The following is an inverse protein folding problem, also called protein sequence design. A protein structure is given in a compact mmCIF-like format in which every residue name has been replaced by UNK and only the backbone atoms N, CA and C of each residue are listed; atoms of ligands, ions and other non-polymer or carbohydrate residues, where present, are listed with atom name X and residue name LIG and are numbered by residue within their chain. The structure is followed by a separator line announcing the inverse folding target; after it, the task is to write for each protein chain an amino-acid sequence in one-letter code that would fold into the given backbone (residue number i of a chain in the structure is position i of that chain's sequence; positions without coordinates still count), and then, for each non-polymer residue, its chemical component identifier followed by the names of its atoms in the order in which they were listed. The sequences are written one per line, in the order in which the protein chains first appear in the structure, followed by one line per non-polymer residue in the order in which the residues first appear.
data_IF_760646754154
#
_entry.id   IF_760646754154
#
_cell.length_a   1.000
_cell.length_b   1.000
_cell.length_c   1.000
_cell.angle_alpha   90.00
_cell.angle_beta   90.00
_cell.angle_gamma   90.00
#
_symmetry.space_group_name_H-M   'P 1'
#
loop_
_entity.id
_entity.type
_entity.pdbx_description
1 polymer ?
#
# COMPACT_ATOMS: atom_id res chain seq x y z
N UNK A 1 43.32 37.23 -56.13
CA UNK A 1 41.89 36.94 -55.12
C UNK A 1 41.71 35.43 -54.97
N UNK A 2 42.42 34.81 -54.40
CA UNK A 2 42.30 33.08 -54.26
C UNK A 2 42.16 32.52 -53.05
N UNK A 3 42.72 32.98 -51.80
CA UNK A 3 43.10 33.19 -50.28
C UNK A 3 41.12 32.84 -49.95
N UNK A 4 40.58 33.75 -50.06
CA UNK A 4 38.83 33.33 -49.59
C UNK A 4 38.04 32.22 -50.08
N UNK A 5 38.59 31.63 -51.37
CA UNK A 5 38.41 30.54 -51.82
C UNK A 5 38.44 29.42 -51.03
N UNK A 6 39.93 29.43 -50.75
CA UNK A 6 40.64 28.35 -50.39
C UNK A 6 40.27 28.44 -48.62
N UNK A 7 39.78 29.39 -48.07
CA UNK A 7 39.07 29.37 -46.69
C UNK A 7 37.76 28.69 -46.51
N UNK A 8 36.98 29.03 -47.42
CA UNK A 8 35.98 28.06 -47.77
C UNK A 8 35.47 27.05 -47.04
N UNK A 9 36.51 25.95 -47.65
CA UNK A 9 36.28 24.40 -46.83
C UNK A 9 36.64 24.70 -45.42
N UNK A 10 37.63 25.11 -44.89
CA UNK A 10 37.65 25.12 -43.89
C UNK A 10 36.45 26.20 -42.33
N UNK A 11 35.65 26.78 -43.10
CA UNK A 11 34.99 27.55 -43.12
C UNK A 11 33.39 27.23 -42.70
N UNK A 12 33.41 25.83 -43.59
CA UNK A 12 32.12 25.16 -43.91
C UNK A 12 32.67 24.18 -42.58
N UNK A 13 33.62 23.58 -42.28
CA UNK A 13 33.82 23.02 -41.53
C UNK A 13 33.82 23.31 -40.16
N UNK A 14 34.21 24.27 -39.74
CA UNK A 14 33.37 25.04 -38.41
C UNK A 14 31.84 25.51 -38.14
N UNK A 15 31.60 25.76 -39.19
CA UNK A 15 29.96 25.98 -39.07
C UNK A 15 29.24 24.53 -38.76
N UNK A 16 29.64 23.59 -39.46
CA UNK A 16 28.95 22.06 -39.34
C UNK A 16 29.81 21.71 -37.90
N UNK A 17 30.28 21.84 -37.71
CA UNK A 17 31.07 21.64 -36.28
C UNK A 17 30.63 22.18 -35.19
N UNK A 18 30.07 23.65 -35.09
CA UNK A 18 29.45 24.33 -34.46
C UNK A 18 27.67 24.01 -33.99
N UNK A 19 27.54 23.81 -35.81
CA UNK A 19 26.00 23.29 -35.65
C UNK A 19 25.74 21.39 -34.74
N UNK A 20 26.73 20.91 -35.45
CA UNK A 20 26.69 19.75 -34.88
C UNK A 20 26.95 19.82 -33.17
N UNK A 21 27.71 20.10 -32.76
CA UNK A 21 27.98 20.60 -30.96
C UNK A 21 26.31 21.04 -30.51
N UNK A 22 25.81 22.31 -31.33
CA UNK A 22 24.69 22.81 -30.56
C UNK A 22 23.75 21.60 -30.79
N UNK A 23 23.43 21.18 -32.09
CA UNK A 23 22.43 19.82 -31.62
C UNK A 23 22.70 18.58 -30.64
N UNK A 24 23.37 18.59 -30.69
CA UNK A 24 24.34 17.42 -29.76
C UNK A 24 23.99 18.00 -28.31
N UNK A 25 24.14 19.25 -27.67
CA UNK A 25 24.02 19.73 -26.55
C UNK A 25 22.59 19.89 -26.73
N UNK A 26 21.64 20.39 -26.71
CA UNK A 26 20.14 20.66 -27.01
C UNK A 26 19.17 19.22 -26.76
N UNK A 27 19.75 18.25 -27.59
CA UNK A 27 19.55 16.63 -27.36
C UNK A 27 19.90 16.25 -26.03
N UNK A 28 21.34 16.23 -25.54
CA UNK A 28 21.50 15.96 -24.17
C UNK A 28 20.11 16.30 -22.85
N UNK A 29 20.30 18.14 -23.08
CA UNK A 29 19.63 18.70 -22.44
C UNK A 29 17.75 18.74 -22.30
N UNK A 30 17.11 18.35 -23.60
CA UNK A 30 16.09 17.52 -23.71
C UNK A 30 16.22 16.11 -22.79
N UNK A 31 16.88 15.13 -23.56
CA UNK A 31 16.59 14.13 -22.59
C UNK A 31 17.00 14.37 -20.74
N UNK A 32 17.76 14.81 -20.76
CA UNK A 32 18.04 15.36 -19.25
C UNK A 32 16.49 15.97 -18.56
N UNK A 33 16.17 16.28 -19.19
CA UNK A 33 15.10 17.44 -18.46
C UNK A 33 13.76 16.40 -18.77
N UNK A 34 13.83 15.38 -19.75
CA UNK A 34 12.83 14.65 -19.76
C UNK A 34 12.82 13.68 -18.45
N UNK A 35 13.79 12.95 -18.15
CA UNK A 35 14.34 12.05 -17.30
C UNK A 35 14.26 12.53 -15.85
N UNK A 36 14.15 14.19 -15.56
CA UNK A 36 14.11 14.84 -14.12
C UNK A 36 12.65 14.91 -14.21
N UNK A 37 12.21 15.21 -15.08
CA UNK A 37 10.31 15.03 -15.32
C UNK A 37 9.89 13.62 -15.25
N UNK A 38 10.32 12.74 -15.46
CA UNK A 38 9.88 11.76 -15.19
C UNK A 38 9.98 10.96 -13.63
N UNK A 39 11.20 11.29 -13.10
CA UNK A 39 11.58 11.34 -11.66
C UNK A 39 10.40 11.91 -10.47
N UNK A 40 10.19 13.23 -11.52
CA UNK A 40 9.58 13.76 -10.44
C UNK A 40 7.89 13.59 -10.40
N UNK A 41 7.13 12.51 -11.29
CA UNK A 41 6.35 12.23 -11.75
C UNK A 41 6.15 11.06 -10.60
N UNK A 42 7.23 9.69 -10.99
CA UNK A 42 7.20 8.67 -10.03
C UNK A 42 6.92 9.08 -8.35
N UNK A 43 7.91 10.06 -8.19
CA UNK A 43 8.00 10.22 -6.65
C UNK A 43 6.62 11.05 -6.41
N UNK A 44 6.04 11.88 -7.63
CA UNK A 44 4.98 12.82 -6.54
C UNK A 44 4.05 11.07 -6.63
N UNK A 45 3.54 10.20 -7.41
CA UNK A 45 2.50 9.02 -7.91
C UNK A 45 3.27 8.17 -6.68
N UNK A 46 4.50 7.80 -6.09
CA UNK A 46 4.45 7.28 -5.11
C UNK A 46 3.99 7.75 -3.87
N UNK A 47 4.03 9.10 -3.32
CA UNK A 47 3.85 9.62 -2.23
C UNK A 47 2.23 9.66 -2.14
N UNK A 48 1.60 9.98 -3.11
CA UNK A 48 -0.17 9.73 -3.57
C UNK A 48 -0.39 8.45 -2.96
N UNK A 49 0.28 7.12 -3.36
CA UNK A 49 0.10 5.86 -3.68
C UNK A 49 0.07 5.50 -1.87
N UNK A 50 0.99 6.20 -1.48
CA UNK A 50 1.54 5.77 -0.12
C UNK A 50 0.72 6.32 1.11
N UNK A 51 0.35 7.53 1.04
CA UNK A 51 -0.60 8.78 1.57
C UNK A 51 -1.98 7.76 1.44
N UNK A 52 -2.39 7.75 0.77
CA UNK A 52 -3.70 6.74 0.48
C UNK A 52 -3.72 5.74 1.39
N UNK A 53 -3.12 4.89 0.81
CA UNK A 53 -3.02 3.44 1.73
C UNK A 53 -2.68 3.82 3.04
N UNK A 54 -1.94 4.90 3.52
CA UNK A 54 -1.55 4.76 5.36
C UNK A 54 -3.24 5.34 5.83
N UNK A 55 -3.90 6.02 4.75
CA UNK A 55 -5.00 6.94 5.27
C UNK A 55 -6.43 5.45 5.58
N UNK A 56 -6.38 4.63 4.24
CA UNK A 56 -6.87 3.30 4.48
C UNK A 56 -6.49 2.11 5.33
N UNK A 57 -5.38 2.46 5.91
CA UNK A 57 -4.86 1.27 6.66
C UNK A 57 -5.12 1.67 8.31
N UNK A 58 -5.46 3.34 8.56
CA UNK A 58 -6.07 3.69 9.78
C UNK A 58 -7.34 3.10 9.64
N UNK A 59 -8.57 3.36 8.83
CA UNK A 59 -9.28 3.04 8.93
C UNK A 59 -9.66 1.64 9.52
N UNK A 60 -9.10 0.70 8.41
CA UNK A 60 -9.00 -0.53 8.56
C UNK A 60 -8.75 -1.17 10.13
N UNK A 61 -7.81 -0.62 10.59
CA UNK A 61 -7.42 -0.25 11.94
C UNK A 61 -7.97 -0.15 12.90
N UNK A 62 -8.98 1.22 13.06
CA UNK A 62 -10.07 0.80 13.64
C UNK A 62 -11.39 0.01 13.84
N UNK A 63 -11.67 -0.44 12.27
CA UNK A 63 -12.49 -1.45 12.12
C UNK A 63 -11.69 -2.85 12.95
N UNK A 64 -10.97 -3.26 12.80
CA UNK A 64 -10.59 -4.48 13.81
C UNK A 64 -11.34 -4.24 15.21
N UNK A 65 -10.19 -2.88 16.13
CA UNK A 65 -10.69 -2.93 17.32
C UNK A 65 -11.84 -2.40 17.53
N UNK A 66 -13.09 -1.76 16.85
CA UNK A 66 -14.59 -2.52 16.85
C UNK A 66 -14.91 -3.32 16.95
N UNK A 67 -14.61 -4.51 15.56
CA UNK A 67 -14.68 -6.15 16.03
C UNK A 67 -14.85 -6.22 17.19
N UNK A 68 -13.69 -6.29 17.43
CA UNK A 68 -12.99 -6.82 18.96
C UNK A 68 -13.78 -6.70 20.24
N UNK A 69 -14.38 -5.74 20.17
CA UNK A 69 -15.61 -5.06 20.78
C UNK A 69 -16.55 -5.82 20.66
N UNK A 70 -16.92 -6.45 19.88
CA UNK A 70 -18.17 -6.83 19.22
C UNK A 70 -18.14 -8.64 19.57
N UNK A 71 -17.03 -8.77 20.30
CA UNK A 71 -17.07 -10.46 19.86
C UNK A 71 -16.27 -11.15 18.54
N UNK A 72 -16.39 -10.29 17.83
CA UNK A 72 -15.73 -10.74 16.00
C UNK A 72 -13.88 -11.19 15.96
N UNK A 73 -13.81 -10.79 16.44
CA UNK A 73 -12.12 -10.70 16.43
C UNK A 73 -11.36 -10.65 17.53
N UNK A 74 -10.08 -10.96 17.66
CA UNK A 74 -9.50 -10.87 19.23
C UNK A 74 -7.98 -10.02 18.93
N UNK A 75 -8.11 -8.72 19.36
CA UNK A 75 -7.74 -7.61 18.94
C UNK A 75 -6.92 -7.23 20.47
N UNK A 76 -5.92 -6.92 20.77
CA UNK A 76 -5.24 -6.86 22.05
C UNK A 76 -5.81 -5.38 22.95
N UNK A 77 -6.76 -4.02 22.01
CA UNK A 77 -6.94 -3.08 22.44
C UNK A 77 -8.57 -2.76 21.57
N UNK A 78 -9.45 -3.31 22.44
CA UNK A 78 -10.62 -3.33 21.58
C UNK A 78 -11.34 -1.74 21.63
N UNK A 79 -12.03 -1.30 21.18
CA UNK A 79 -12.64 -0.10 21.13
C UNK A 79 -14.28 -0.09 20.86
N UNK A 80 -15.07 0.58 21.33
CA UNK A 80 -16.75 0.60 21.54
C UNK A 80 -16.92 1.40 19.98
N UNK A 81 -18.05 0.54 19.34
CA UNK A 81 -18.40 1.42 18.30
C UNK A 81 -18.92 3.31 18.93
N UNK A 82 -19.48 3.50 20.22
CA UNK A 82 -19.28 4.96 20.37
C UNK A 82 -18.46 5.85 20.72
N UNK A 83 -16.91 5.12 20.94
CA UNK A 83 -15.65 5.62 21.21
C UNK A 83 -14.93 5.32 19.74
N UNK A 84 -15.48 4.88 18.78
CA UNK A 84 -14.79 4.34 17.58
C UNK A 84 -15.39 5.53 17.10
N UNK A 85 -16.64 6.00 16.52
CA UNK A 85 -17.42 7.06 16.17
C UNK A 85 -16.57 8.43 15.54
N UNK A 86 -15.93 8.94 16.51
CA UNK A 86 -15.51 10.08 16.10
C UNK A 86 -14.12 10.04 15.39
N UNK A 87 -13.39 8.79 15.65
CA UNK A 87 -11.86 8.54 15.18
C UNK A 87 -12.41 8.00 13.64
N UNK A 88 -13.45 7.41 13.59
CA UNK A 88 -13.82 6.71 12.01
C UNK A 88 -14.04 7.98 11.66
N UNK A 89 -15.16 9.07 11.72
CA UNK A 89 -15.01 10.16 11.18
C UNK A 89 -14.13 10.89 10.63
N UNK A 90 -12.82 11.34 11.71
CA UNK A 90 -11.60 11.74 11.39
C UNK A 90 -10.77 11.66 9.91
N UNK A 91 -10.94 9.55 10.41
CA UNK A 91 -9.71 8.99 9.91
C UNK A 91 -11.41 8.70 8.34
N UNK A 92 -12.13 9.16 7.99
CA UNK A 92 -13.15 9.37 6.80
C UNK A 92 -13.01 10.44 5.83
N UNK A 93 -12.52 11.59 6.76
CA UNK A 93 -12.09 13.08 6.48
C UNK A 93 -10.59 13.42 5.80
N UNK A 94 -10.14 12.53 6.75
CA UNK A 94 -8.57 11.97 6.03
C UNK A 94 -8.39 11.62 4.78
N UNK A 95 -9.24 10.95 4.47
CA UNK A 95 -9.07 9.90 3.15
C UNK A 95 -9.81 10.28 2.03
N UNK A 96 -9.83 11.86 1.90
CA UNK A 96 -11.11 12.32 1.46
C UNK A 96 -9.88 13.18 0.33
N UNK A 97 -8.77 14.14 0.63
CA UNK A 97 -8.27 14.75 -0.11
C UNK A 97 -7.04 13.67 -0.81
N UNK A 98 -6.42 12.54 0.03
CA UNK A 98 -5.78 11.91 -0.34
C UNK A 98 -6.33 10.93 -1.79
N UNK A 99 -7.43 10.42 -1.63
CA UNK A 99 -8.86 9.94 -2.54
C UNK A 99 -8.38 10.71 -4.19
N UNK A 100 -8.92 11.83 -3.72
CA UNK A 100 -8.87 13.20 -4.68
C UNK A 100 -7.32 13.21 -5.79
N UNK A 101 -6.60 13.09 -4.75
CA UNK A 101 -4.93 13.17 -5.51
C UNK A 101 -4.37 12.00 -6.22
N UNK A 102 -5.49 10.65 -5.65
CA UNK A 102 -5.09 9.72 -6.54
C UNK A 102 -5.70 9.45 -7.81
N UNK A 103 -6.83 10.09 -7.63
CA UNK A 103 -8.24 9.92 -8.94
C UNK A 103 -7.49 10.85 -10.01
N UNK A 104 -6.57 12.21 -9.46
CA UNK A 104 -5.50 13.07 -10.76
C UNK A 104 -4.58 12.53 -10.85
N UNK A 105 -3.57 11.71 -10.32
CA UNK A 105 -2.23 11.54 -10.07
C UNK A 105 -2.03 9.83 -10.91
N UNK A 106 -3.18 9.08 -9.84
CA UNK A 106 -2.49 7.49 -10.48
C UNK A 106 -2.85 6.99 -11.47
N UNK A 107 -2.49 5.69 -11.80
CA UNK A 107 -2.62 5.11 -12.84
C UNK A 107 -3.70 4.82 -12.69
N UNK A 108 -4.89 4.15 -13.75
CA UNK A 108 -6.17 3.94 -13.81
C UNK A 108 -6.35 2.22 -13.58
N UNK A 109 -5.43 1.91 -13.60
CA UNK A 109 -5.41 0.29 -12.48
C UNK A 109 -4.99 0.34 -11.08
N UNK A 110 -4.31 1.45 -10.82
CA UNK A 110 -3.87 1.39 -9.30
C UNK A 110 -5.33 2.29 -8.62
N UNK A 111 -6.18 3.21 -9.16
CA UNK A 111 -7.18 3.69 -8.99
C UNK A 111 -8.49 2.59 -8.61
N UNK A 112 -8.24 1.99 -9.71
CA UNK A 112 -9.44 0.66 -9.85
C UNK A 112 -8.72 -0.42 -8.62
N UNK A 113 -8.02 -0.44 -8.04
CA UNK A 113 -7.83 -1.68 -6.98
C UNK A 113 -7.84 -0.59 -5.81
N UNK A 114 -7.39 0.60 -5.78
CA UNK A 114 -8.00 1.35 -4.77
C UNK A 114 -9.21 1.06 -4.19
N UNK A 115 -9.99 1.51 -5.30
CA UNK A 115 -11.33 1.23 -5.07
C UNK A 115 -12.20 0.30 -4.62
N UNK A 116 -11.53 -1.09 -5.05
CA UNK A 116 -11.81 -2.35 -4.63
C UNK A 116 -11.95 -2.45 -3.01
N UNK A 117 -10.38 -2.06 -2.92
CA UNK A 117 -10.36 -2.06 -1.01
C UNK A 117 -11.39 -0.86 -0.75
N UNK A 118 -11.07 0.22 -1.00
CA UNK A 118 -11.99 1.41 -0.02
C UNK A 118 -13.64 0.78 0.05
N UNK A 119 -14.32 0.09 -0.89
CA UNK A 119 -15.30 -0.45 -0.94
C UNK A 119 -15.33 -1.94 0.02
N UNK A 120 -14.52 -2.59 0.13
CA UNK A 120 -14.31 -3.62 1.44
C UNK A 120 -14.28 -2.97 2.81
N UNK A 121 -13.66 -2.00 2.84
CA UNK A 121 -13.47 -1.32 4.02
C UNK A 121 -15.39 -0.40 4.57
N UNK A 122 -15.88 0.05 3.30
CA UNK A 122 -17.09 0.72 3.87
C UNK A 122 -18.11 -0.77 4.31
N UNK A 123 -17.62 -1.70 3.77
CA UNK A 123 -18.72 -2.79 3.78
C UNK A 123 -18.13 -3.49 5.28
N UNK A 124 -16.98 -3.33 5.79
CA UNK A 124 -16.59 -3.97 7.20
C UNK A 124 -17.75 -2.54 7.93
N UNK A 125 -17.06 -1.11 7.89
CA UNK A 125 -17.48 0.03 8.70
C UNK A 125 -19.24 -0.48 8.49
N UNK A 126 -19.78 -0.37 7.59
CA UNK A 126 -21.41 -0.87 7.80
C UNK A 126 -21.87 -2.13 8.58
N UNK A 127 -21.14 -3.43 8.11
CA UNK A 127 -21.15 -4.52 9.20
C UNK A 127 -20.78 -4.10 10.64
N UNK A 128 -20.30 -3.38 11.35
CA UNK A 128 -19.91 -2.68 12.30
C UNK A 128 -21.25 -1.52 13.12
N UNK A 129 -21.21 -1.30 12.10
CA UNK A 129 -22.42 -0.20 12.31
C UNK A 129 -23.60 -0.90 13.05
N UNK A 130 -24.55 -2.05 12.54
CA UNK A 130 -25.27 -2.75 12.25
C UNK A 130 -24.74 -3.63 13.68
N UNK A 131 -23.72 -3.77 14.54
CA UNK A 131 -23.38 -4.25 15.50
C UNK A 131 -23.62 -5.90 15.32
N UNK A 132 -23.27 -6.35 14.15
CA UNK A 132 -23.72 -7.76 14.15
C UNK A 132 -22.62 -8.57 14.72
N UNK A 133 -22.83 -9.44 14.98
CA UNK A 133 -22.34 -10.57 15.71
C UNK A 133 -21.82 -11.66 15.07
N UNK A 134 -21.23 -12.06 13.73
CA UNK A 134 -20.74 -13.44 13.52
C UNK A 134 -19.54 -13.13 13.00
N UNK A 135 -19.08 -13.96 13.73
CA UNK A 135 -17.38 -13.92 13.19
C UNK A 135 -17.07 -14.70 12.10
N UNK A 136 -17.67 -15.38 11.09
CA UNK A 136 -17.66 -16.23 10.01
C UNK A 136 -18.06 -15.13 8.82
N UNK A 137 -19.24 -14.12 8.88
CA UNK A 137 -18.99 -13.23 8.10
C UNK A 137 -17.73 -12.15 8.58
N UNK A 138 -17.42 -11.80 9.58
CA UNK A 138 -16.65 -10.92 9.60
C UNK A 138 -14.82 -11.21 9.31
N UNK A 139 -14.75 -12.83 9.22
CA UNK A 139 -13.36 -13.20 8.83
C UNK A 139 -12.89 -13.15 6.59
N UNK A 140 -14.39 -13.44 5.96
CA UNK A 140 -14.97 -13.05 4.72
C UNK A 140 -14.07 -12.01 4.43
N UNK A 141 -15.23 -10.30 5.36
CA UNK A 141 -14.45 -9.43 5.12
C UNK A 141 -13.61 -9.43 5.26
N UNK A 142 -12.29 -9.66 6.21
CA UNK A 142 -10.94 -9.77 6.36
C UNK A 142 -9.88 -10.43 5.75
N UNK A 143 -10.37 -11.46 4.83
CA UNK A 143 -9.95 -11.90 3.54
C UNK A 143 -10.22 -11.22 2.19
N UNK A 144 -11.86 -10.68 2.02
CA UNK A 144 -11.77 -9.41 0.64
C UNK A 144 -10.51 -8.13 1.31
N UNK A 145 -10.79 -7.65 2.69
CA UNK A 145 -9.78 -6.78 2.49
C UNK A 145 -8.51 -6.65 2.20
N UNK A 146 -7.86 -7.96 2.77
CA UNK A 146 -6.59 -8.59 2.61
C UNK A 146 -5.89 -8.42 0.91
N UNK A 147 -6.61 -9.24 -0.02
CA UNK A 147 -6.99 -9.33 -1.24
C UNK A 147 -7.05 -7.66 -1.97
N UNK A 148 -7.71 -7.29 -1.42
CA UNK A 148 -8.16 -5.92 -1.92
C UNK A 148 -6.88 -5.10 -1.87
N UNK A 149 -5.88 -5.06 -0.52
CA UNK A 149 -4.98 -4.46 -0.09
C UNK A 149 -3.29 -4.65 -1.26
N UNK A 150 -3.54 -6.44 -1.09
CA UNK A 150 -2.92 -6.86 -1.87
C UNK A 150 -2.76 -6.72 -3.85
N UNK A 151 -3.95 -6.16 -4.41
CA UNK A 151 -4.19 -6.00 -5.40
C UNK A 151 -4.09 -4.31 -5.35
N UNK A 152 -3.94 -3.65 -4.29
CA UNK A 152 -3.61 -2.36 -4.69
C UNK A 152 -2.22 -2.36 -5.02
N UNK A 153 -1.63 -2.90 -3.74
CA UNK A 153 0.30 -3.08 -4.09
C UNK A 153 0.76 -3.75 -5.18
N UNK A 154 -0.27 -4.79 -5.78
CA UNK A 154 0.88 -5.49 -6.69
C UNK A 154 0.61 -4.16 -8.18
N UNK A 155 -0.73 -3.44 -7.76
CA UNK A 155 -0.84 -2.50 -9.75
C UNK A 155 0.16 -1.37 -8.92
N UNK A 156 0.13 -0.85 -7.98
CA UNK A 156 1.39 0.27 -7.60
C UNK A 156 2.66 0.08 -7.76
N UNK A 157 2.84 -1.41 -7.72
CA UNK A 157 4.64 -1.77 -7.63
C UNK A 157 4.18 -2.18 -9.53
N UNK A 158 3.62 -2.57 -10.11
CA UNK A 158 3.07 -2.51 -11.80
C UNK A 158 3.60 -1.02 -12.58
N UNK A 159 2.68 -0.16 -11.74
CA UNK A 159 3.11 1.46 -12.29
C UNK A 159 3.86 1.54 -12.26
N UNK A 160 4.40 1.64 -10.90
CA UNK A 160 6.10 2.54 -10.44
C UNK A 160 7.42 1.15 -11.07
N UNK A 161 7.14 0.83 -11.98
CA UNK A 161 8.22 -0.78 -12.92
C UNK A 161 8.81 -0.94 -11.66
N UNK A 162 8.52 -1.67 -10.65
CA UNK A 162 9.00 -2.09 -9.41
C UNK A 162 8.85 -3.48 -9.74
N UNK A 163 10.01 -4.55 -9.04
CA UNK A 163 9.91 -5.94 -9.24
C UNK A 163 8.82 -6.54 -8.06
N UNK A 164 8.32 -7.46 -8.10
CA UNK A 164 6.96 -8.32 -7.38
C UNK A 164 7.22 -7.98 -6.11
N UNK A 165 6.35 -7.68 -5.49
CA UNK A 165 6.87 -7.39 -3.73
C UNK A 165 6.60 -8.09 -2.88
N UNK A 166 7.40 -8.84 -2.14
CA UNK A 166 7.36 -9.84 -0.71
C UNK A 166 6.11 -9.48 0.02
N UNK A 167 5.62 -10.76 0.24
CA UNK A 167 4.34 -11.00 0.58
C UNK A 167 3.72 -10.09 2.06
N UNK A 168 5.00 -9.30 3.01
CA UNK A 168 4.89 -8.21 4.20
C UNK A 168 4.17 -9.75 4.94
N UNK A 169 4.34 -11.06 4.88
CA UNK A 169 4.22 -12.08 5.95
C UNK A 169 5.54 -12.07 6.70
N UNK A 170 5.51 -11.35 7.93
CA UNK A 170 6.91 -11.15 8.76
C UNK A 170 6.26 -12.67 9.79
N UNK A 171 7.51 -13.81 9.64
CA UNK A 171 7.06 -15.03 10.65
C UNK A 171 7.39 -13.70 12.14
N UNK A 172 5.62 -14.16 12.52
CA UNK A 172 6.08 -13.39 14.22
C UNK A 172 6.52 -14.47 14.77
N UNK A 173 7.41 -14.90 15.57
CA UNK A 173 8.00 -15.59 16.87
C UNK A 173 6.94 -15.85 17.79
N UNK A 174 6.61 -17.30 18.20
CA UNK A 174 5.31 -17.34 18.72
C UNK A 174 6.01 -16.50 20.25
N UNK A 175 5.31 -15.91 21.39
CA UNK A 175 5.88 -15.66 22.42
C UNK A 175 6.14 -16.42 23.34
N UNK A 176 7.28 -17.14 24.03
CA UNK A 176 7.80 -17.91 24.80
C UNK A 176 6.98 -17.58 26.03
N UNK A 177 6.08 -18.57 26.34
CA UNK A 177 5.89 -18.00 27.71
C UNK A 177 3.94 -18.70 28.29
N UNK A 178 3.18 -19.33 27.20
CA UNK A 178 2.39 -19.71 26.81
C UNK A 178 2.28 -21.76 27.26
N UNK A 179 3.60 -21.97 28.09
CA UNK A 179 3.53 -23.57 28.92
C UNK A 179 1.63 -23.89 29.15
N UNK A 180 1.42 -24.89 28.51
CA UNK A 180 0.00 -25.07 29.03
C UNK A 180 0.44 -25.40 30.06
N UNK A 181 -0.55 -25.00 31.26
CA UNK A 181 -0.81 -25.32 32.87
C UNK A 181 -1.19 -26.94 32.71
N UNK A 182 -0.81 -28.07 31.96
CA UNK A 182 -1.44 -29.64 32.39
C UNK A 182 -0.78 -30.13 33.62
N UNK A 183 -1.61 -29.37 34.61
CA UNK A 183 -1.42 -29.47 36.06
C UNK A 183 -3.05 -30.56 36.27
N UNK A 184 -2.25 -31.56 36.18
CA UNK A 184 -3.75 -32.60 37.55
C UNK A 184 -2.40 -33.90 37.89
N UNK A 185 -1.86 -34.06 38.84
CA UNK A 185 -1.56 -34.97 39.12
C UNK A 185 -2.35 -35.50 40.48
N UNK A 186 -2.95 -36.70 40.34
CA UNK A 186 -2.94 -37.45 41.55
C UNK A 186 -3.95 -38.96 41.45
N UNK A 187 -2.39 -39.99 40.76
CA UNK A 187 -2.56 -40.72 42.13
C UNK A 187 -3.52 -41.42 43.06
N UNK A 188 -3.74 -42.45 42.97
CA UNK A 188 -3.83 -43.57 43.75
C UNK A 188 -4.84 -44.41 43.53
N UNK A 189 -3.68 -46.03 43.61
CA UNK A 189 -4.48 -46.93 44.02
C UNK A 189 -5.22 -48.19 44.03
N UNK A 190 -5.01 -49.39 43.64
CA UNK A 190 -5.87 -50.12 42.72
C UNK A 190 -4.81 -51.76 42.33
N UNK A 191 -4.13 -51.94 43.09
CA UNK A 191 -3.77 -53.88 42.98
C UNK A 191 -4.52 -55.25 43.46
N UNK A 192 -5.06 -55.40 42.23
CA UNK A 192 -5.49 -56.65 42.71
C UNK A 192 -5.45 -57.50 40.55
N UNK A 193 -5.58 -58.60 40.79
CA UNK A 193 -5.38 -60.11 41.06
C UNK A 193 -6.27 -60.73 40.29
N UNK A 194 -5.20 -61.83 39.36
CA UNK A 194 -5.89 -63.24 39.12
C UNK A 194 -6.18 -63.78 37.85
N UNK A 195 -5.81 -64.81 37.09
CA UNK A 195 -5.74 -65.20 35.61
C UNK A 195 -4.62 -66.12 35.33
#
# INVERSE_FOLDING_TARGET
MSAFIQQLPALIGVVIGALGSYWAVVRGERVRFLREREARWEERRLSVYTDYARALKKSVTLTYRVAASLGNDPHPHPLTPEEAAPLIEEATGARDPYGEALLMLGDPEVVAKAREWVVTLLEMEAFLRERTENPGAWQALLERQRAGREGYYTAVRNDLALPPGHSARWPVLPVPGGTGSTGSTGDSGGRTGGG
#
